data_IF_044490198383
#
_entry.id   IF_044490198383
#
_cell.length_a   1.000
_cell.length_b   1.000
_cell.length_c   1.000
_cell.angle_alpha   90.00
_cell.angle_beta   90.00
_cell.angle_gamma   90.00
#
_symmetry.space_group_name_H-M   'P 1'
#
loop_
_entity.id
_entity.type
_entity.pdbx_description
1 polymer ?
#
# COMPACT_ATOMS: atom_id res chain seq x y z
N UNK A 1 24.00 -40.98 11.09
CA UNK A 1 25.39 -40.55 11.53
C UNK A 1 26.18 -39.37 11.26
N UNK A 2 26.63 -38.70 12.03
CA UNK A 2 27.06 -37.78 11.40
C UNK A 2 28.06 -37.24 10.33
N UNK A 3 27.67 -35.59 9.16
CA UNK A 3 29.25 -35.35 9.47
C UNK A 3 30.32 -35.56 9.55
N UNK A 4 31.03 -35.05 8.75
CA UNK A 4 32.44 -33.48 8.24
C UNK A 4 32.36 -33.32 6.98
N UNK A 5 32.60 -32.30 6.46
CA UNK A 5 33.04 -31.03 6.33
C UNK A 5 34.59 -30.82 5.69
N UNK A 6 34.57 -30.12 4.87
CA UNK A 6 36.51 -29.17 4.61
C UNK A 6 36.70 -30.32 3.77
N UNK A 7 36.82 -29.49 2.21
CA UNK A 7 37.73 -29.20 0.99
C UNK A 7 37.76 -28.21 0.19
N UNK A 8 38.03 -26.75 0.96
CA UNK A 8 38.96 -25.56 0.03
C UNK A 8 38.89 -25.30 -0.71
N UNK A 9 38.87 -23.74 -1.15
CA UNK A 9 38.54 -22.39 -1.41
C UNK A 9 39.42 -22.14 -2.50
N UNK A 10 39.47 -21.70 -3.09
CA UNK A 10 40.10 -20.58 -4.14
C UNK A 10 40.47 -21.02 -5.54
N UNK A 11 39.89 -19.80 -6.31
CA UNK A 11 41.28 -18.48 -6.57
C UNK A 11 40.09 -17.44 -7.41
N UNK A 12 39.67 -16.38 -6.95
CA UNK A 12 40.27 -15.38 -7.12
C UNK A 12 40.12 -14.69 -8.52
N UNK A 13 39.66 -13.10 -8.73
CA UNK A 13 39.49 -11.99 -9.48
C UNK A 13 40.65 -11.79 -10.15
N UNK A 14 41.12 -11.48 -11.49
CA UNK A 14 41.95 -10.12 -11.55
C UNK A 14 41.35 -9.39 -12.09
N UNK A 15 42.01 -7.71 -11.54
CA UNK A 15 41.64 -6.64 -11.81
C UNK A 15 42.70 -5.98 -12.89
N UNK A 16 41.99 -4.80 -13.93
CA UNK A 16 42.83 -3.85 -14.51
C UNK A 16 43.75 -4.28 -15.56
N UNK A 17 43.61 -3.55 -16.75
CA UNK A 17 44.56 -2.79 -17.35
C UNK A 17 43.65 -1.73 -18.54
N UNK A 18 43.88 -0.62 -18.05
CA UNK A 18 44.02 0.66 -19.30
C UNK A 18 44.91 0.80 -20.13
N UNK A 19 44.02 1.64 -21.17
CA UNK A 19 45.04 2.25 -22.44
C UNK A 19 43.97 2.79 -23.17
N UNK A 20 45.16 4.34 -23.37
CA UNK A 20 44.32 5.29 -23.80
C UNK A 20 44.10 5.40 -25.43
N UNK A 21 43.12 6.07 -26.50
CA UNK A 21 43.30 6.26 -27.68
C UNK A 21 42.12 6.75 -28.23
N UNK A 22 42.10 8.07 -28.72
CA UNK A 22 41.46 8.70 -29.87
C UNK A 22 40.05 8.85 -29.74
N UNK A 23 39.74 10.07 -30.05
CA UNK A 23 38.25 10.98 -30.63
C UNK A 23 38.38 10.75 -32.45
N UNK A 24 37.77 10.69 -32.72
CA UNK A 24 37.56 10.44 -34.47
C UNK A 24 35.79 10.82 -34.46
N UNK A 25 35.04 11.68 -35.60
CA UNK A 25 34.07 11.61 -36.10
C UNK A 25 32.78 10.60 -36.27
N UNK A 26 31.54 11.45 -36.14
CA UNK A 26 30.92 11.42 -37.12
C UNK A 26 30.61 10.00 -38.28
N UNK A 27 29.26 9.56 -38.39
CA UNK A 27 28.43 9.02 -39.42
C UNK A 27 27.32 7.96 -38.77
N UNK A 28 25.62 8.83 -38.32
CA UNK A 28 24.64 8.00 -38.84
C UNK A 28 24.63 7.03 -39.53
N UNK A 29 23.77 5.68 -38.36
CA UNK A 29 22.61 5.23 -39.44
C UNK A 29 21.55 5.14 -38.39
N UNK A 30 20.40 5.33 -39.14
CA UNK A 30 18.91 4.93 -38.64
C UNK A 30 18.32 3.79 -38.99
N UNK A 31 17.75 3.82 -36.94
CA UNK A 31 16.16 2.75 -37.30
C UNK A 31 15.19 3.23 -36.47
N UNK A 32 14.20 3.54 -37.29
CA UNK A 32 12.76 3.73 -36.49
C UNK A 32 12.61 3.04 -36.03
N UNK A 33 11.62 3.00 -35.00
CA UNK A 33 10.21 2.47 -34.70
C UNK A 33 9.99 2.88 -33.07
N UNK A 34 8.28 3.45 -33.24
CA UNK A 34 7.19 3.33 -32.16
C UNK A 34 7.95 3.37 -30.88
N UNK A 35 6.89 4.67 -29.85
CA UNK A 35 5.76 5.48 -29.94
C UNK A 35 5.13 4.73 -29.47
N UNK A 36 5.27 5.51 -27.73
CA UNK A 36 4.48 4.74 -26.52
C UNK A 36 4.65 6.54 -25.99
N UNK A 37 3.74 7.15 -26.37
CA UNK A 37 3.44 8.09 -25.49
C UNK A 37 2.81 8.13 -24.13
N UNK A 38 3.04 8.67 -22.89
CA UNK A 38 2.08 8.52 -21.74
C UNK A 38 1.10 8.92 -21.55
N UNK A 39 -0.32 8.78 -20.90
CA UNK A 39 -1.06 9.15 -20.81
C UNK A 39 -1.44 10.48 -20.87
N UNK A 40 -2.44 11.32 -21.36
CA UNK A 40 -2.39 12.81 -21.59
C UNK A 40 -3.08 12.94 -20.42
N UNK A 41 -2.09 14.07 -19.77
CA UNK A 41 -2.40 15.14 -18.77
C UNK A 41 -3.93 15.63 -18.53
N UNK A 42 -4.40 15.57 -17.25
CA UNK A 42 -5.99 16.13 -17.65
C UNK A 42 -5.67 17.80 -17.36
N UNK A 43 -6.20 18.38 -18.61
CA UNK A 43 -6.42 19.37 -18.56
C UNK A 43 -7.87 19.92 -18.08
N UNK A 44 -7.60 20.62 -16.80
CA UNK A 44 -8.41 20.99 -15.61
C UNK A 44 -9.46 22.91 -16.34
N UNK A 45 -10.30 22.76 -17.08
CA UNK A 45 -11.06 23.72 -17.99
C UNK A 45 -11.87 24.32 -16.61
N UNK A 46 -11.19 25.63 -16.77
CA UNK A 46 -11.23 26.50 -15.75
C UNK A 46 -12.76 27.19 -16.05
N UNK A 47 -14.10 27.20 -15.27
CA UNK A 47 -14.98 27.42 -15.38
C UNK A 47 -15.60 27.92 -14.24
N UNK A 48 -15.51 29.04 -13.51
CA UNK A 48 -16.22 29.90 -12.50
C UNK A 48 -18.13 30.34 -12.86
N UNK A 49 -18.72 30.00 -11.59
CA UNK A 49 -19.64 30.81 -11.67
C UNK A 49 -19.76 31.06 -10.26
N UNK A 50 -20.72 32.69 -9.77
CA UNK A 50 -20.21 33.49 -8.66
C UNK A 50 -20.92 32.78 -7.98
N UNK A 51 -20.87 33.47 -6.66
CA UNK A 51 -21.61 33.52 -4.73
C UNK A 51 -22.36 33.66 -5.26
N UNK A 52 -23.37 32.79 -4.25
CA UNK A 52 -24.73 32.84 -3.35
C UNK A 52 -24.50 32.48 -2.52
N UNK A 53 -24.89 32.72 -1.19
CA UNK A 53 -24.80 32.86 0.42
C UNK A 53 -25.85 32.03 0.53
N UNK A 54 -26.27 30.66 1.05
CA UNK A 54 -27.12 30.05 1.62
C UNK A 54 -26.55 29.13 2.43
N UNK A 55 -26.63 29.18 3.45
CA UNK A 55 -26.77 27.77 4.75
C UNK A 55 -28.64 27.40 4.90
N UNK A 56 -28.48 25.91 4.71
CA UNK A 56 -29.53 25.06 5.42
C UNK A 56 -28.89 23.38 5.17
N UNK A 57 -28.76 22.91 6.53
CA UNK A 57 -28.80 21.31 6.18
C UNK A 57 -28.08 20.11 5.32
N UNK A 58 -26.86 19.67 5.66
CA UNK A 58 -25.97 18.99 5.31
C UNK A 58 -27.05 17.45 5.30
N UNK A 59 -27.96 17.18 4.14
CA UNK A 59 -28.45 16.00 4.20
C UNK A 59 -27.42 15.36 3.31
N UNK A 60 -27.47 14.36 3.83
CA UNK A 60 -26.79 13.00 3.66
C UNK A 60 -27.15 12.87 2.36
N UNK A 61 -25.74 13.21 1.11
CA UNK A 61 -25.98 12.53 -0.29
C UNK A 61 -25.53 11.23 -0.07
N UNK A 62 -26.57 10.43 -0.82
CA UNK A 62 -26.62 9.32 -1.26
C UNK A 62 -26.27 9.17 -2.75
N UNK A 63 -24.96 8.13 -2.58
CA UNK A 63 -24.26 8.06 -3.50
C UNK A 63 -25.33 7.60 -5.09
N UNK A 64 -24.76 8.45 -5.79
CA UNK A 64 -25.01 8.21 -7.48
C UNK A 64 -24.76 7.45 -8.09
N UNK A 65 -24.85 6.78 -9.15
CA UNK A 65 -24.59 6.17 -10.16
C UNK A 65 -23.03 7.24 -10.74
N UNK A 66 -23.08 8.03 -10.69
CA UNK A 66 -21.55 8.56 -11.01
C UNK A 66 -20.83 9.25 -10.31
N UNK A 67 -21.28 8.61 -9.23
CA UNK A 67 -20.33 9.11 -7.77
C UNK A 67 -19.10 8.17 -8.24
N UNK A 68 -17.85 9.09 -8.14
CA UNK A 68 -16.44 8.11 -8.85
C UNK A 68 -15.90 7.49 -7.46
N UNK A 69 -16.43 7.40 -6.10
CA UNK A 69 -15.95 6.45 -5.28
C UNK A 69 -17.23 6.08 -4.88
N UNK A 70 -18.11 5.70 -5.46
CA UNK A 70 -19.61 4.95 -4.73
C UNK A 70 -18.48 3.38 -5.09
N UNK A 71 -17.47 2.98 -5.36
CA UNK A 71 -17.03 1.63 -5.44
C UNK A 71 -16.15 1.72 -4.29
N UNK A 72 -15.35 2.83 -3.13
CA UNK A 72 -15.01 2.41 -2.05
C UNK A 72 -16.19 1.65 -0.71
N UNK A 73 -17.13 1.69 -1.19
CA UNK A 73 -18.07 0.99 -0.48
C UNK A 73 -17.98 -0.70 -0.79
N UNK A 74 -17.76 -1.40 -1.40
CA UNK A 74 -17.20 -2.66 -2.56
C UNK A 74 -15.97 -3.29 -1.60
N UNK A 75 -15.34 -2.62 -1.36
CA UNK A 75 -14.31 -3.05 -0.67
C UNK A 75 -13.80 -2.85 1.09
N UNK A 76 -13.37 -4.02 1.79
CA UNK A 76 -12.92 -3.05 2.91
C UNK A 76 -11.40 -2.96 2.85
N UNK A 77 -11.22 -1.29 3.25
CA UNK A 77 -10.10 -0.27 2.90
C UNK A 77 -9.37 -0.81 4.28
N UNK A 78 -7.70 -0.84 4.36
CA UNK A 78 -6.62 -1.46 5.03
C UNK A 78 -5.61 -0.67 4.70
N UNK A 79 -5.12 0.50 5.94
CA UNK A 79 -4.25 0.93 5.27
C UNK A 79 -2.96 1.05 6.24
N UNK A 80 -2.01 0.58 5.74
CA UNK A 80 -0.60 -0.32 6.51
C UNK A 80 0.34 0.94 6.50
N UNK A 81 0.20 1.72 7.84
CA UNK A 81 1.22 2.72 7.71
C UNK A 81 2.46 2.76 8.53
N UNK A 82 3.52 2.65 7.49
CA UNK A 82 5.02 2.59 8.00
C UNK A 82 5.19 3.94 9.22
N UNK A 83 5.41 3.61 10.08
CA UNK A 83 5.86 4.45 11.87
C UNK A 83 7.18 4.01 12.11
N UNK A 84 8.03 3.73 10.93
CA UNK A 84 9.42 3.45 11.12
C UNK A 84 10.26 5.17 11.38
N UNK A 85 11.75 4.84 11.83
CA UNK A 85 11.92 5.86 12.42
C UNK A 85 12.44 7.26 11.40
N UNK A 86 12.41 6.44 10.43
CA UNK A 86 12.95 7.41 8.89
C UNK A 86 11.57 8.26 8.52
N UNK A 87 10.13 7.99 9.00
CA UNK A 87 9.12 9.10 8.51
C UNK A 87 8.95 9.99 9.60
N UNK A 88 10.24 9.72 10.89
CA UNK A 88 10.20 10.97 11.31
C UNK A 88 9.81 12.51 10.82
N UNK A 89 9.39 13.90 11.09
CA UNK A 89 9.22 14.85 10.03
C UNK A 89 8.06 14.88 8.93
N UNK A 90 8.29 15.40 7.63
CA UNK A 90 7.27 15.97 7.18
C UNK A 90 6.61 14.72 6.52
N UNK A 91 6.85 13.62 6.51
CA UNK A 91 6.86 12.08 6.06
C UNK A 91 5.25 11.86 6.71
N UNK A 92 5.90 11.70 8.15
CA UNK A 92 4.82 11.53 8.93
C UNK A 92 3.33 12.60 8.98
N UNK A 93 3.55 13.80 8.82
CA UNK A 93 2.47 14.78 8.64
C UNK A 93 1.65 14.88 7.30
N UNK A 94 2.47 14.51 6.65
CA UNK A 94 1.86 13.99 5.55
C UNK A 94 0.61 13.20 5.03
N UNK A 95 1.31 11.89 5.41
CA UNK A 95 0.39 10.51 6.18
C UNK A 95 -0.71 11.27 6.73
N UNK A 96 -0.39 11.82 7.68
CA UNK A 96 -1.52 11.98 8.46
C UNK A 96 -2.58 13.01 7.90
N UNK A 97 -2.56 13.99 7.10
CA UNK A 97 -3.54 14.89 6.60
C UNK A 97 -3.86 14.12 5.71
N UNK A 98 -3.27 13.17 4.97
CA UNK A 98 -3.79 12.37 3.83
C UNK A 98 -4.75 11.38 4.28
N UNK A 99 -4.56 10.91 5.26
CA UNK A 99 -5.50 10.09 5.92
C UNK A 99 -6.78 10.47 6.77
N UNK A 100 -6.63 11.67 7.35
CA UNK A 100 -8.17 12.35 7.74
C UNK A 100 -9.09 12.86 6.43
N UNK A 101 -8.33 13.13 5.66
CA UNK A 101 -9.03 13.99 4.54
C UNK A 101 -9.33 12.63 3.37
N UNK A 102 -8.65 11.13 3.45
CA UNK A 102 -9.44 10.15 2.74
C UNK A 102 -10.33 9.11 3.60
N UNK A 103 -10.45 9.41 5.09
CA UNK A 103 -11.25 8.91 6.01
C UNK A 103 -12.86 10.02 5.96
N UNK A 104 -12.61 11.14 5.55
CA UNK A 104 -13.83 12.13 5.49
C UNK A 104 -14.69 11.53 4.16
N UNK A 105 -14.06 10.64 2.90
CA UNK A 105 -14.60 10.24 1.99
C UNK A 105 -14.80 8.69 1.80
N UNK A 106 -14.51 8.39 2.79
CA UNK A 106 -14.59 6.85 3.26
C UNK A 106 -15.83 6.56 4.03
N UNK A 107 -15.85 7.49 5.10
CA UNK A 107 -17.21 7.57 5.79
C UNK A 107 -18.44 8.05 5.10
N UNK A 108 -18.03 8.70 4.06
CA UNK A 108 -19.37 9.44 2.77
C UNK A 108 -20.25 7.69 2.45
N UNK A 109 -19.28 6.43 2.28
CA UNK A 109 -19.07 5.73 1.41
C UNK A 109 -19.86 4.48 1.78
N UNK A 110 -18.55 4.26 2.65
CA UNK A 110 -18.71 2.60 3.51
C UNK A 110 -19.01 3.04 5.15
N UNK A 111 -20.06 2.40 5.70
CA UNK A 111 -20.24 2.49 6.85
C UNK A 111 -19.48 1.99 7.94
N UNK A 112 -18.68 0.94 7.86
CA UNK A 112 -17.62 0.53 8.69
C UNK A 112 -16.51 1.52 8.35
N UNK A 113 -16.09 2.14 7.63
CA UNK A 113 -14.62 2.89 7.64
C UNK A 113 -13.40 2.77 7.21
N UNK A 114 -12.37 2.88 7.64
CA UNK A 114 -10.93 2.16 7.40
C UNK A 114 -10.38 1.50 8.68
N UNK A 115 -9.77 0.59 8.22
CA UNK A 115 -8.83 0.04 9.47
C UNK A 115 -7.55 0.47 8.94
N UNK A 116 -6.89 0.97 10.04
CA UNK A 116 -5.74 1.23 10.38
C UNK A 116 -4.61 0.25 11.14
N UNK A 117 -3.91 -0.12 10.58
CA UNK A 117 -2.52 -1.01 11.23
C UNK A 117 -1.20 -0.23 10.88
N UNK A 118 0.05 -0.15 12.22
CA UNK A 118 1.01 0.56 11.51
C UNK A 118 2.44 -0.88 11.76
N UNK A 119 3.57 -0.77 10.93
CA UNK A 119 4.47 -1.51 10.98
C UNK A 119 4.79 -1.80 12.40
N UNK A 120 5.31 -1.16 13.59
CA UNK A 120 5.65 -1.04 14.55
C UNK A 120 4.86 -0.74 16.07
N UNK A 121 3.83 -0.01 15.52
CA UNK A 121 2.74 0.13 16.97
C UNK A 121 1.43 -0.51 16.86
N UNK A 122 1.58 -1.61 18.04
CA UNK A 122 0.63 -2.67 17.84
C UNK A 122 -0.23 -2.50 19.36
N UNK A 123 -1.72 -2.22 18.61
CA UNK A 123 -2.63 -1.98 19.73
C UNK A 123 -2.97 -3.71 20.75
N UNK A 124 -3.46 -3.58 21.42
CA UNK A 124 -3.62 -4.69 22.33
C UNK A 124 -5.62 -5.19 21.59
N UNK A 125 -5.97 -4.84 20.12
CA UNK A 125 -7.29 -5.16 19.68
C UNK A 125 -6.85 -6.81 19.47
N UNK A 126 -7.71 -7.62 19.47
CA UNK A 126 -7.88 -8.85 19.41
C UNK A 126 -8.19 -9.25 18.03
N UNK A 127 -8.72 -8.66 16.48
CA UNK A 127 -9.26 -8.55 15.43
C UNK A 127 -11.07 -8.74 15.38
N UNK A 128 -10.82 -9.38 13.95
CA UNK A 128 -12.32 -10.17 13.95
C UNK A 128 -12.21 -11.08 13.06
N UNK A 129 -12.23 -12.81 13.87
CA UNK A 129 -11.72 -13.80 12.69
C UNK A 129 -12.85 -13.86 11.82
N UNK A 130 -13.93 -13.47 12.11
CA UNK A 130 -15.10 -13.70 11.68
C UNK A 130 -15.29 -12.35 10.44
N UNK A 131 -14.74 -11.24 10.28
CA UNK A 131 -14.46 -10.26 8.88
C UNK A 131 -13.06 -10.50 8.49
N UNK A 132 -12.24 -11.54 8.89
CA UNK A 132 -11.04 -11.78 8.60
C UNK A 132 -9.41 -10.94 9.16
N UNK A 133 -10.44 -9.48 10.33
CA UNK A 133 -9.44 -8.67 10.47
C UNK A 133 -8.52 -9.48 11.53
N UNK A 134 -6.95 -8.47 11.33
CA UNK A 134 -6.03 -8.53 12.29
C UNK A 134 -6.26 -8.07 13.42
N UNK A 135 -5.53 -9.03 14.03
CA UNK A 135 -5.48 -8.30 16.21
C UNK A 135 -4.56 -7.18 15.67
N UNK A 136 -4.54 -6.18 16.45
CA UNK A 136 -3.11 -4.98 16.78
C UNK A 136 -3.67 -3.75 16.01
N UNK A 137 -4.46 -3.83 15.61
CA UNK A 137 -4.95 -2.58 14.11
C UNK A 137 -5.51 -1.76 15.15
N UNK A 138 -6.06 -0.76 14.51
CA UNK A 138 -7.34 0.43 15.07
C UNK A 138 -8.59 0.24 13.69
N UNK A 139 -9.47 -0.38 14.11
CA UNK A 139 -10.41 -1.10 13.52
C UNK A 139 -11.59 0.54 13.27
N UNK A 140 -12.05 -0.15 12.28
CA UNK A 140 -13.77 0.71 12.05
C UNK A 140 -13.79 2.49 12.39
N UNK A 141 -12.48 2.84 11.40
CA UNK A 141 -12.43 4.32 11.93
C UNK A 141 -13.18 4.94 11.07
N UNK A 142 -14.31 5.79 11.70
CA UNK A 142 -14.97 6.90 10.76
C UNK A 142 -15.15 8.15 11.20
N UNK A 143 -14.02 8.82 11.66
CA UNK A 143 -14.13 9.76 11.93
C UNK A 143 -12.86 10.76 11.90
N UNK A 144 -12.51 11.84 11.43
CA UNK A 144 -11.14 12.17 11.08
C UNK A 144 -10.21 12.52 11.87
N UNK A 145 -10.80 13.22 13.07
CA UNK A 145 -10.01 13.54 14.72
C UNK A 145 -9.60 12.20 15.27
N UNK A 146 -9.89 11.26 15.10
CA UNK A 146 -9.70 9.81 15.40
C UNK A 146 -8.15 9.50 15.18
N UNK A 147 -8.35 9.68 13.30
CA UNK A 147 -7.22 9.44 13.07
C UNK A 147 -5.99 10.65 13.66
N UNK A 148 -6.63 11.84 14.04
CA UNK A 148 -5.49 13.16 14.35
C UNK A 148 -4.81 12.39 15.88
N UNK A 149 -5.98 12.13 16.36
CA UNK A 149 -5.87 11.39 18.02
C UNK A 149 -4.69 10.20 17.61
N UNK A 150 -4.98 9.46 17.00
CA UNK A 150 -4.07 8.58 16.61
C UNK A 150 -2.21 8.95 16.50
N UNK A 151 -1.93 9.64 15.24
CA UNK A 151 -0.85 10.47 14.80
C UNK A 151 -0.46 11.13 15.87
N UNK A 152 -1.17 11.73 17.12
CA UNK A 152 -0.67 12.75 17.84
C UNK A 152 -0.03 11.65 19.23
N UNK A 153 -0.84 10.32 19.29
CA UNK A 153 -0.32 9.51 20.28
C UNK A 153 0.96 8.61 20.03
N UNK A 154 1.10 7.92 18.28
CA UNK A 154 2.08 7.31 17.22
C UNK A 154 2.92 8.33 17.22
N UNK A 155 4.55 7.59 17.39
CA UNK A 155 5.89 8.20 17.36
C UNK A 155 6.49 7.49 16.23
N UNK A 156 7.31 7.92 15.51
CA UNK A 156 7.85 7.06 14.19
C UNK A 156 9.14 6.29 15.27
N UNK A 157 9.27 5.11 14.65
CA UNK A 157 9.99 4.63 15.33
C UNK A 157 10.78 2.84 15.19
N UNK A 158 11.64 2.04 14.68
CA UNK A 158 11.95 0.84 14.64
C UNK A 158 12.03 1.05 13.24
N UNK A 159 12.45 -0.05 12.27
CA UNK A 159 12.52 -0.39 11.12
C UNK A 159 11.22 -0.85 10.22
N UNK A 160 11.20 -1.06 9.15
CA UNK A 160 10.37 -1.08 7.90
C UNK A 160 9.70 -2.37 7.68
N UNK A 161 9.97 -3.16 8.58
CA UNK A 161 9.27 -4.93 8.65
C UNK A 161 7.48 -4.80 7.93
N UNK A 162 7.93 -4.66 6.72
CA UNK A 162 6.65 -4.25 6.10
C UNK A 162 6.00 -5.82 5.51
N UNK A 163 7.12 -7.23 5.28
CA UNK A 163 6.41 -8.20 4.88
C UNK A 163 5.93 -9.17 5.67
N UNK A 164 6.62 -8.87 6.97
CA UNK A 164 5.99 -9.60 8.18
C UNK A 164 4.60 -8.77 8.87
N UNK A 165 4.63 -7.61 8.22
CA UNK A 165 3.09 -7.17 8.89
C UNK A 165 2.28 -6.98 7.86
N UNK A 166 2.27 -7.27 5.99
CA UNK A 166 1.83 -7.67 5.31
C UNK A 166 1.03 -9.38 5.68
N UNK A 167 1.93 -9.75 6.12
CA UNK A 167 1.68 -11.50 6.18
C UNK A 167 0.46 -11.75 7.53
N UNK A 168 0.72 -10.88 8.40
CA UNK A 168 -0.05 -11.15 9.59
C UNK A 168 -1.22 -10.42 9.35
N UNK A 169 -1.43 -9.27 8.50
CA UNK A 169 -2.68 -8.59 7.89
C UNK A 169 -3.59 -9.33 7.07
N UNK A 170 -2.79 -10.45 6.36
CA UNK A 170 -3.28 -11.04 5.37
C UNK A 170 -3.76 -12.50 5.67
N UNK A 171 -3.24 -13.05 6.51
CA UNK A 171 -3.26 -14.24 7.28
C UNK A 171 -4.90 -14.93 7.65
N UNK A 172 -5.40 -13.77 8.58
CA UNK A 172 -7.12 -14.31 9.16
C UNK A 172 -8.05 -13.95 7.99
N UNK A 173 -7.51 -13.04 7.25
CA UNK A 173 -8.37 -12.77 5.79
C UNK A 173 -8.42 -13.97 4.81
N UNK A 174 -7.26 -14.83 4.42
CA UNK A 174 -7.20 -15.41 3.75
C UNK A 174 -7.76 -16.75 5.01
N UNK A 175 -7.24 -17.03 5.76
CA UNK A 175 -8.34 -18.46 6.77
C UNK A 175 -9.52 -17.90 6.76
N UNK A 176 -10.15 -16.71 6.50
CA UNK A 176 -12.11 -16.44 6.19
C UNK A 176 -12.17 -16.93 4.71
N UNK A 177 -11.56 -16.51 4.19
CA UNK A 177 -11.80 -17.17 2.74
C UNK A 177 -12.10 -18.53 2.53
N UNK A 178 -10.81 -19.47 3.24
CA UNK A 178 -10.56 -20.94 3.10
C UNK A 178 -11.63 -21.44 3.82
N UNK A 179 -12.36 -21.30 5.08
CA UNK A 179 -13.63 -21.12 5.87
C UNK A 179 -14.94 -21.72 5.33
N UNK A 180 -15.19 -20.66 4.13
CA UNK A 180 -16.20 -20.30 3.14
C UNK A 180 -16.48 -21.21 2.30
N UNK A 181 -15.19 -21.83 1.63
CA UNK A 181 -15.42 -23.30 0.84
C UNK A 181 -16.23 -22.94 0.12
N UNK A 182 -15.68 -22.26 -1.20
CA UNK A 182 -16.56 -22.38 -2.39
C UNK A 182 -17.21 -20.86 -2.41
N UNK A 183 -17.79 -20.15 -1.21
CA UNK A 183 -18.82 -19.03 -1.42
C UNK A 183 -17.81 -17.93 -0.78
N UNK A 184 -16.69 -17.81 -1.57
CA UNK A 184 -15.73 -17.03 -1.63
C UNK A 184 -16.53 -15.60 -2.05
N UNK A 185 -16.87 -14.80 -3.04
CA UNK A 185 -17.92 -14.14 -3.02
C UNK A 185 -18.65 -13.56 -2.15
N UNK A 186 -19.08 -14.03 -1.06
CA UNK A 186 -19.46 -13.97 0.13
C UNK A 186 -18.76 -13.06 1.12
N UNK A 187 -17.59 -12.90 1.02
CA UNK A 187 -16.89 -12.10 1.33
C UNK A 187 -16.25 -11.06 0.40
N UNK A 188 -16.65 -9.77 1.49
CA UNK A 188 -16.07 -8.56 1.02
C UNK A 188 -14.46 -8.38 0.48
N UNK A 189 -14.28 -7.92 -0.62
CA UNK A 189 -13.11 -8.27 -1.30
C UNK A 189 -11.53 -6.98 -0.04
N UNK A 190 -10.45 -7.35 -0.14
CA UNK A 190 -9.65 -6.40 0.95
C UNK A 190 -8.84 -5.72 -0.33
N UNK A 191 -8.98 -4.33 0.15
CA UNK A 191 -7.58 -3.28 -0.56
C UNK A 191 -6.76 -3.01 0.85
N UNK A 192 -5.53 -3.46 0.88
CA UNK A 192 -4.35 -3.01 1.45
C UNK A 192 -3.72 -1.90 0.49
N UNK A 193 -3.82 -0.86 1.57
CA UNK A 193 -2.81 0.69 0.91
C UNK A 193 -1.51 0.26 2.05
N UNK A 194 -0.62 0.49 1.63
CA UNK A 194 1.09 0.79 2.35
C UNK A 194 1.45 2.03 1.95
N UNK A 195 1.56 2.47 3.05
CA UNK A 195 2.58 4.19 2.85
C UNK A 195 3.48 4.16 3.60
N UNK A 196 5.06 3.99 2.94
CA UNK A 196 6.31 4.04 3.44
C UNK A 196 6.84 5.22 2.96
N UNK A 197 8.60 5.61 3.44
CA UNK A 197 9.16 6.60 2.99
C UNK A 197 10.61 5.71 2.02
N UNK A 198 10.93 4.17 2.38
CA UNK A 198 11.71 3.19 2.41
C UNK A 198 11.69 2.47 1.49
N UNK A 199 12.50 1.34 1.52
CA UNK A 199 12.51 -0.04 1.04
C UNK A 199 12.59 -0.84 2.51
N UNK A 200 11.83 -2.07 2.36
CA UNK A 200 11.22 -2.93 3.50
C UNK A 200 12.87 -3.43 3.98
N UNK A 201 12.91 -3.85 4.73
CA UNK A 201 13.78 -4.34 5.98
C UNK A 201 13.58 -5.97 6.11
N UNK A 202 13.07 -6.39 5.20
CA UNK A 202 12.19 -8.02 5.18
C UNK A 202 11.72 -8.01 3.95
N UNK A 203 11.58 -9.48 3.56
CA UNK A 203 10.86 -10.12 2.28
C UNK A 203 9.52 -9.64 2.04
N UNK A 204 9.05 -8.74 1.70
CA UNK A 204 7.88 -8.05 1.28
C UNK A 204 6.49 -9.21 0.29
N UNK A 205 8.00 -9.74 -0.65
CA UNK A 205 7.38 -10.67 -1.88
C UNK A 205 6.41 -11.80 -1.46
N UNK A 206 7.45 -12.53 -0.27
CA UNK A 206 7.16 -13.53 -0.08
C UNK A 206 5.53 -13.89 0.49
N UNK A 207 4.94 -13.04 1.23
CA UNK A 207 3.83 -13.15 2.12
C UNK A 207 2.71 -12.93 0.73
N UNK A 208 3.10 -11.94 -0.63
CA UNK A 208 2.31 -11.64 -1.22
C UNK A 208 2.24 -12.88 -1.99
N UNK A 209 3.19 -13.52 -2.34
CA UNK A 209 3.04 -14.50 -3.47
C UNK A 209 2.14 -15.90 -2.79
N UNK A 210 2.59 -15.90 -1.41
CA UNK A 210 1.62 -17.07 -0.69
C UNK A 210 -0.06 -17.02 -0.98
N UNK A 211 -0.25 -15.47 -0.48
CA UNK A 211 -1.45 -14.90 -0.72
C UNK A 211 -2.04 -15.03 -2.17
N UNK A 212 -1.50 -14.50 -3.18
CA UNK A 212 -1.80 -15.09 -4.41
C UNK A 212 -1.89 -16.76 -5.10
N UNK A 213 -1.19 -17.77 -4.54
CA UNK A 213 -0.87 -18.97 -4.02
C UNK A 213 -2.21 -19.66 -3.63
N UNK A 214 -2.92 -18.45 -2.91
CA UNK A 214 -4.07 -18.92 -1.97
C UNK A 214 -5.11 -18.80 -2.92
N UNK A 215 -5.18 -17.80 -3.51
CA UNK A 215 -6.74 -17.13 -3.98
C UNK A 215 -6.48 -17.99 -4.94
N UNK A 216 -5.62 -18.22 -5.97
CA UNK A 216 -5.63 -19.22 -6.88
C UNK A 216 -6.01 -20.72 -6.97
N UNK A 217 -5.56 -21.09 -5.49
CA UNK A 217 -6.51 -22.27 -5.40
C UNK A 217 -8.07 -22.61 -4.86
N UNK A 218 -8.68 -20.99 -4.36
CA UNK A 218 -9.81 -21.00 -4.16
C UNK A 218 -10.82 -20.53 -5.51
N UNK A 219 -10.25 -20.52 -6.59
CA UNK A 219 -11.10 -19.80 -7.45
C UNK A 219 -11.55 -18.56 -7.25
N UNK A 220 -10.92 -17.74 -6.57
CA UNK A 220 -11.34 -16.25 -6.02
C UNK A 220 -11.31 -14.99 -7.09
N UNK A 221 -11.90 -14.12 -7.76
CA UNK A 221 -12.11 -13.43 -8.40
C UNK A 221 -10.99 -12.39 -7.73
N UNK A 222 -10.63 -12.01 -9.03
CA UNK A 222 -9.01 -11.33 -9.39
C UNK A 222 -9.13 -9.97 -8.49
N UNK A 223 -10.06 -9.20 -8.18
CA UNK A 223 -10.45 -7.87 -7.86
C UNK A 223 -10.29 -8.32 -5.96
N UNK A 224 -10.77 -10.04 -5.58
CA UNK A 224 -10.82 -10.20 -4.13
C UNK A 224 -9.33 -9.86 -2.86
N UNK A 225 -8.75 -9.75 -3.55
CA UNK A 225 -7.07 -8.77 -2.74
C UNK A 225 -6.46 -7.37 -3.88
N UNK A 226 -6.73 -6.63 -3.36
CA UNK A 226 -5.64 -5.29 -3.87
C UNK A 226 -4.64 -5.45 -2.64
N UNK A 227 -3.65 -5.11 -3.33
CA UNK A 227 -2.34 -4.17 -2.05
C UNK A 227 -1.58 -3.12 -3.36
N UNK A 228 -1.48 -2.21 -2.65
CA UNK A 228 -0.94 -1.00 -3.47
C UNK A 228 0.36 -0.59 -2.60
N UNK A 229 1.52 0.09 -3.12
CA UNK A 229 2.38 0.75 -2.42
C UNK A 229 2.51 2.46 -2.84
N UNK A 230 2.19 2.99 -1.72
CA UNK A 230 2.46 4.57 -2.33
C UNK A 230 3.47 5.06 -1.25
N UNK A 231 4.78 5.64 -1.62
CA UNK A 231 5.88 6.14 -1.26
C UNK A 231 5.43 7.66 -0.81
N UNK A 232 5.80 7.95 0.16
CA UNK A 232 5.65 9.25 0.80
C UNK A 232 7.69 10.08 0.82
N UNK A 233 7.69 11.03 0.73
CA UNK A 233 9.01 11.67 0.94
C UNK A 233 9.81 11.14 -0.37
N UNK A 234 10.97 12.13 -0.28
CA UNK A 234 11.94 11.82 -1.74
C UNK A 234 13.47 10.81 -1.57
N UNK A 235 13.19 9.79 -1.48
CA UNK A 235 14.41 8.47 -1.04
C UNK A 235 14.52 7.91 -2.02
N UNK A 236 16.11 7.96 -2.36
CA UNK A 236 15.81 7.52 -4.17
C UNK A 236 16.12 5.60 -4.07
N UNK A 237 15.76 5.55 -3.16
CA UNK A 237 16.01 3.87 -3.24
C UNK A 237 14.94 3.23 -2.97
N UNK A 238 13.30 3.84 -2.55
CA UNK A 238 12.52 3.00 -1.73
C UNK A 238 11.70 2.73 -3.29
N UNK A 239 11.65 3.06 -4.76
CA UNK A 239 11.15 3.34 -5.50
C UNK A 239 11.75 1.99 -6.36
N UNK A 240 12.96 1.21 -6.38
CA UNK A 240 13.43 0.06 -6.50
C UNK A 240 12.75 -0.96 -5.72
N UNK A 241 12.68 -1.22 -4.71
CA UNK A 241 12.32 -2.03 -3.77
C UNK A 241 11.16 -2.14 -3.33
N UNK A 242 10.07 -1.94 -4.33
CA UNK A 242 8.51 -2.28 -4.30
C UNK A 242 7.84 -2.20 -5.53
#
# INVERSE_FOLDING_TARGET
MKSPRELLKKFTSPSKRGGNGKRSDCKNDSVANAGENPPPAYDSHDTQPESSSSSKHQDLVASTPEDPYAFLSSFDTVFLIDDSGSMEGSSWLEVQRALQAITLICVAHDADGIDLYFLNNQTEEKGDKNQGKASSGRLNIKKSETVAKIFDTVRPRGATFTGKRLHHILKPYLELLERKNGDVESVKPLNIIVITDGAPSDDVEAPIFTAAKKLDKLDAPSHQLGIQFFQVGNEPGAKEAL
#
